data_IF_741468180479
#
_entry.id   IF_741468180479
#
_cell.length_a   1.000
_cell.length_b   1.000
_cell.length_c   1.000
_cell.angle_alpha   90.00
_cell.angle_beta   90.00
_cell.angle_gamma   90.00
#
_symmetry.space_group_name_H-M   'P 1'
#
loop_
_entity.id
_entity.type
_entity.pdbx_description
1 polymer ?
#
# COMPACT_ATOMS: atom_id res chain seq x y z
N UNK A 1 -35.46 8.48 51.42
CA UNK A 1 -36.45 9.88 50.81
C UNK A 1 -35.09 10.96 50.53
N UNK A 2 -34.69 10.88 49.40
CA UNK A 2 -33.51 11.75 48.74
C UNK A 2 -34.68 12.73 48.11
N UNK A 3 -33.91 13.85 48.04
CA UNK A 3 -34.39 15.34 47.16
C UNK A 3 -33.68 14.66 45.84
N UNK A 4 -34.83 15.27 44.93
CA UNK A 4 -34.57 15.08 43.29
C UNK A 4 -33.76 16.54 42.85
N UNK A 5 -32.50 16.34 42.26
CA UNK A 5 -31.86 17.41 41.03
C UNK A 5 -32.73 17.96 40.52
N UNK A 6 -32.57 19.22 40.08
CA UNK A 6 -33.75 19.62 39.07
C UNK A 6 -32.65 19.70 37.65
N UNK A 7 -33.12 19.19 36.75
CA UNK A 7 -32.21 18.96 35.17
C UNK A 7 -31.78 20.63 34.48
N UNK A 8 -30.62 20.47 34.99
CA UNK A 8 -29.57 21.64 34.08
C UNK A 8 -29.64 21.37 32.73
N UNK A 9 -30.54 21.73 32.14
CA UNK A 9 -30.74 22.23 30.67
C UNK A 9 -29.51 23.13 30.23
N UNK A 10 -28.21 23.06 29.64
CA UNK A 10 -26.83 23.81 29.38
C UNK A 10 -26.60 23.14 28.16
N UNK A 11 -27.21 24.02 26.99
CA UNK A 11 -26.83 24.23 25.60
C UNK A 11 -25.53 24.98 26.32
N UNK A 12 -24.46 24.91 25.78
CA UNK A 12 -23.53 26.36 26.07
C UNK A 12 -23.87 26.72 24.56
N UNK A 13 -24.31 28.00 24.91
CA UNK A 13 -23.93 28.85 23.51
C UNK A 13 -22.74 29.04 23.22
N UNK A 14 -22.04 28.79 22.22
CA UNK A 14 -20.85 29.21 21.99
C UNK A 14 -20.12 30.43 22.13
N UNK A 15 -19.74 31.05 23.13
CA UNK A 15 -19.32 32.30 23.42
C UNK A 15 -18.81 32.52 22.05
N UNK A 16 -19.09 34.25 21.79
CA UNK A 16 -18.07 34.88 20.85
C UNK A 16 -16.33 34.76 21.10
N UNK A 17 -15.81 33.94 20.60
CA UNK A 17 -14.24 34.30 20.74
C UNK A 17 -13.89 36.00 20.90
N UNK A 18 -13.20 36.37 21.73
CA UNK A 18 -12.76 37.62 21.39
C UNK A 18 -11.67 37.49 20.53
N UNK A 19 -11.91 38.63 19.55
CA UNK A 19 -10.46 38.57 18.00
C UNK A 19 -9.42 38.87 18.86
N UNK A 20 -8.33 38.48 18.28
CA UNK A 20 -6.68 38.32 18.22
C UNK A 20 -6.21 39.16 18.84
N UNK A 21 -6.39 39.00 20.22
CA UNK A 21 -5.16 39.34 20.96
C UNK A 21 -4.32 38.42 21.38
N UNK A 22 -3.45 38.88 21.42
CA UNK A 22 -1.90 37.99 20.87
C UNK A 22 -1.65 38.30 22.81
N UNK A 23 -1.59 37.02 22.52
CA UNK A 23 -1.31 36.30 24.06
C UNK A 23 -0.43 36.63 24.82
N UNK A 24 -0.44 37.87 25.87
CA UNK A 24 0.80 38.17 26.61
C UNK A 24 2.10 37.42 26.55
N UNK A 25 3.11 37.51 25.70
CA UNK A 25 4.10 36.76 25.58
C UNK A 25 5.02 36.83 26.73
N UNK A 26 5.04 36.25 28.01
CA UNK A 26 5.90 35.91 29.20
C UNK A 26 6.95 36.01 28.54
N UNK A 27 8.05 36.90 28.92
CA UNK A 27 9.30 36.74 28.26
C UNK A 27 9.95 35.54 29.59
N UNK A 28 9.90 34.24 28.96
CA UNK A 28 11.11 33.44 29.71
C UNK A 28 12.48 34.63 30.21
N UNK A 29 12.41 33.81 31.34
CA UNK A 29 13.53 34.97 32.22
C UNK A 29 14.68 34.33 31.71
N UNK A 30 15.53 35.49 31.11
CA UNK A 30 16.68 35.85 30.43
C UNK A 30 17.52 34.34 30.53
N UNK A 31 17.59 34.18 31.71
CA UNK A 31 18.63 33.15 32.76
C UNK A 31 18.35 32.12 33.63
N UNK A 32 17.98 31.02 32.68
CA UNK A 32 17.25 29.81 33.42
C UNK A 32 18.26 29.41 34.34
N UNK A 33 18.66 29.59 35.70
CA UNK A 33 19.71 28.68 36.34
C UNK A 33 19.21 27.15 35.98
N UNK A 34 20.31 26.64 35.11
CA UNK A 34 19.70 25.13 35.00
C UNK A 34 21.26 24.36 36.07
N UNK A 35 20.84 23.61 36.79
CA UNK A 35 21.76 23.01 37.94
C UNK A 35 22.50 22.08 37.11
N UNK A 36 23.26 22.46 36.43
CA UNK A 36 23.88 21.49 35.53
C UNK A 36 24.67 20.09 36.52
N UNK A 37 24.96 20.07 37.73
CA UNK A 37 25.01 19.22 38.15
C UNK A 37 23.79 18.14 38.75
N UNK A 38 22.89 18.59 38.94
CA UNK A 38 21.74 17.92 39.47
C UNK A 38 21.27 17.04 37.74
N UNK A 39 21.23 18.02 36.69
CA UNK A 39 21.37 17.51 35.28
C UNK A 39 22.23 15.92 35.31
N UNK A 40 23.85 16.33 35.22
CA UNK A 40 24.47 14.81 35.06
C UNK A 40 24.42 14.07 36.04
N UNK A 41 23.84 14.14 37.34
CA UNK A 41 23.52 13.09 37.96
C UNK A 41 22.42 12.28 37.73
N UNK A 42 20.90 12.77 37.09
CA UNK A 42 20.14 12.55 36.51
C UNK A 42 20.61 11.79 35.37
N UNK A 43 21.20 12.17 34.72
CA UNK A 43 21.63 10.99 33.34
C UNK A 43 22.90 10.43 33.74
N UNK A 44 23.67 10.18 34.90
CA UNK A 44 24.36 9.11 35.32
C UNK A 44 23.40 7.97 36.04
N UNK A 45 22.50 8.28 36.72
CA UNK A 45 21.65 7.27 37.04
C UNK A 45 20.48 6.70 36.37
N UNK A 46 20.59 7.54 35.28
CA UNK A 46 19.58 6.80 34.20
C UNK A 46 20.02 6.04 33.32
N UNK A 47 21.59 6.04 33.02
CA UNK A 47 22.50 5.05 31.86
C UNK A 47 23.00 4.48 33.12
N UNK A 48 22.91 4.25 34.29
CA UNK A 48 23.41 3.09 35.26
C UNK A 48 21.79 2.38 35.32
N UNK A 49 20.95 2.75 35.46
CA UNK A 49 19.83 2.04 35.24
C UNK A 49 19.00 1.26 33.86
N UNK A 50 19.22 1.81 33.31
CA UNK A 50 19.54 1.00 31.41
C UNK A 50 20.45 0.39 31.67
N UNK A 51 21.97 0.27 32.28
CA UNK A 51 22.54 -0.84 31.88
C UNK A 51 22.50 -2.22 32.86
N UNK A 52 21.91 -1.77 33.91
CA UNK A 52 21.15 -2.97 34.68
C UNK A 52 20.14 -3.82 34.13
N UNK A 53 19.18 -2.83 33.74
CA UNK A 53 18.68 -3.58 32.85
C UNK A 53 18.89 -4.34 31.45
N UNK A 54 20.11 -3.79 30.88
CA UNK A 54 20.45 -4.39 29.56
C UNK A 54 21.00 -6.01 30.21
N UNK A 55 21.41 -5.65 31.12
CA UNK A 55 22.32 -6.79 31.51
C UNK A 55 21.01 -8.25 32.39
N UNK A 56 20.15 -7.52 33.24
CA UNK A 56 19.15 -8.44 33.39
C UNK A 56 18.53 -9.10 32.29
N UNK A 57 18.10 -8.19 31.10
CA UNK A 57 18.17 -8.88 29.92
C UNK A 57 18.94 -10.19 29.10
N UNK A 58 19.98 -9.68 28.80
CA UNK A 58 20.90 -10.26 28.47
C UNK A 58 21.14 -11.65 29.60
N UNK A 59 21.01 -11.61 30.84
CA UNK A 59 21.32 -12.81 32.19
C UNK A 59 20.14 -13.34 31.36
N UNK A 60 18.98 -13.13 31.25
CA UNK A 60 17.73 -13.93 31.33
C UNK A 60 17.43 -14.48 29.91
N UNK A 61 19.09 -14.71 29.09
CA UNK A 61 18.79 -15.32 28.12
C UNK A 61 17.86 -14.60 26.96
N UNK A 62 17.77 -13.26 26.98
CA UNK A 62 16.94 -12.34 26.05
C UNK A 62 17.58 -12.10 24.63
N UNK A 63 18.95 -12.52 24.59
CA UNK A 63 19.45 -12.30 23.33
C UNK A 63 19.80 -13.61 22.61
N UNK A 64 19.66 -14.74 23.61
CA UNK A 64 19.07 -15.94 23.05
C UNK A 64 17.96 -16.59 22.26
N UNK A 65 16.88 -16.17 22.99
CA UNK A 65 15.19 -15.94 22.59
C UNK A 65 14.57 -15.13 21.50
N UNK A 66 15.67 -14.57 20.80
CA UNK A 66 14.94 -13.63 19.93
C UNK A 66 14.32 -14.48 18.80
N UNK A 67 12.89 -13.65 18.70
CA UNK A 67 12.07 -14.24 17.80
C UNK A 67 12.79 -14.19 16.15
N UNK A 68 13.14 -15.68 16.26
CA UNK A 68 13.48 -15.56 14.32
C UNK A 68 15.40 -16.03 14.46
N UNK A 69 16.19 -16.03 15.61
CA UNK A 69 17.39 -16.59 15.69
C UNK A 69 17.30 -17.61 15.15
N UNK A 70 18.28 -18.29 14.06
CA UNK A 70 18.67 -19.02 13.52
C UNK A 70 17.83 -19.33 12.71
N UNK A 71 16.60 -19.01 11.91
CA UNK A 71 15.86 -19.01 11.26
C UNK A 71 16.85 -18.22 10.21
N UNK A 72 16.28 -19.40 8.87
CA UNK A 72 16.65 -18.65 7.57
C UNK A 72 16.44 -17.37 7.09
N UNK A 73 16.31 -16.67 6.90
CA UNK A 73 15.48 -15.42 6.50
C UNK A 73 14.80 -15.88 5.20
N UNK A 74 13.66 -16.23 5.47
CA UNK A 74 12.67 -16.16 4.64
C UNK A 74 12.37 -14.85 3.60
N UNK A 75 13.53 -14.86 2.56
CA UNK A 75 13.56 -13.46 1.47
C UNK A 75 12.38 -13.69 0.87
N UNK A 76 11.20 -13.18 0.64
CA UNK A 76 10.45 -13.80 -0.54
C UNK A 76 10.65 -13.56 -1.79
N UNK A 77 10.68 -14.88 -2.64
CA UNK A 77 11.45 -14.62 -3.68
C UNK A 77 10.75 -14.32 -4.67
N UNK A 78 9.39 -13.32 -4.35
CA UNK A 78 8.66 -12.88 -5.50
C UNK A 78 8.91 -11.49 -5.29
N UNK A 79 8.65 -10.48 -6.55
CA UNK A 79 8.36 -9.54 -6.63
C UNK A 79 7.68 -9.11 -5.10
N UNK A 80 8.53 -8.07 -4.40
CA UNK A 80 7.39 -7.62 -3.29
C UNK A 80 6.28 -6.74 -4.12
N UNK A 81 6.28 -6.37 -5.05
CA UNK A 81 4.75 -5.71 -5.16
C UNK A 81 3.70 -6.59 -5.88
N UNK A 82 4.42 -7.49 -6.49
CA UNK A 82 2.94 -8.75 -6.36
C UNK A 82 2.57 -8.85 -5.23
N UNK A 83 3.54 -9.41 -4.13
CA UNK A 83 2.95 -9.53 -2.99
C UNK A 83 2.15 -8.65 -2.06
N UNK A 84 2.29 -7.53 -2.61
CA UNK A 84 1.44 -6.30 -1.57
C UNK A 84 -0.20 -6.37 -3.01
N UNK A 85 0.18 -6.41 -4.17
CA UNK A 85 -1.05 -6.46 -4.73
C UNK A 85 -2.13 -7.90 -4.42
N UNK A 86 -1.41 -9.00 -4.36
CA UNK A 86 -1.91 -10.00 -3.90
C UNK A 86 -3.04 -9.70 -2.50
N UNK A 87 -2.35 -9.07 -1.63
CA UNK A 87 -2.81 -8.56 -0.03
C UNK A 87 -4.02 -8.28 -0.29
N UNK A 88 -3.63 -6.96 -1.25
CA UNK A 88 -4.96 -5.66 -1.61
C UNK A 88 -5.99 -6.50 -2.17
N UNK A 89 -6.40 -7.94 -2.61
CA UNK A 89 -7.12 -8.55 -3.44
C UNK A 89 -7.39 -8.12 -4.64
N UNK A 90 -5.99 -7.37 -5.05
CA UNK A 90 -5.95 -6.49 -6.46
C UNK A 90 -5.68 -7.18 -7.61
N UNK A 91 -6.36 -7.55 -8.84
CA UNK A 91 -5.77 -8.36 -9.67
C UNK A 91 -4.82 -7.95 -10.36
N UNK A 92 -3.63 -8.82 -10.38
CA UNK A 92 -2.22 -8.69 -11.44
C UNK A 92 -2.58 -8.23 -12.53
N UNK A 93 -1.46 -7.12 -12.81
CA UNK A 93 -1.30 -6.46 -14.22
C UNK A 93 -2.06 -7.10 -15.32
N UNK A 94 -0.83 -8.58 -15.77
CA UNK A 94 -1.41 -9.54 -16.95
C UNK A 94 -2.85 -9.94 -17.19
N UNK A 95 -3.51 -10.03 -16.15
CA UNK A 95 -4.85 -10.36 -15.66
C UNK A 95 -6.05 -9.32 -16.38
N UNK A 96 -5.68 -7.78 -15.74
CA UNK A 96 -6.59 -6.81 -16.50
C UNK A 96 -6.43 -6.90 -17.68
N UNK A 97 -5.03 -7.26 -18.25
CA UNK A 97 -4.51 -7.12 -19.84
C UNK A 97 -5.23 -7.90 -20.49
N UNK A 98 -4.94 -9.17 -19.93
CA UNK A 98 -6.09 -10.23 -20.76
C UNK A 98 -7.49 -9.86 -20.59
N UNK A 99 -8.30 -9.43 -19.95
CA UNK A 99 -9.38 -8.81 -20.23
C UNK A 99 -9.67 -7.78 -21.36
N UNK A 100 -8.87 -6.60 -20.95
CA UNK A 100 -8.80 -5.95 -22.37
C UNK A 100 -8.12 -6.04 -23.53
N UNK A 101 -7.52 -7.11 -23.92
CA UNK A 101 -7.35 -8.15 -24.95
C UNK A 101 -8.58 -8.82 -25.48
N UNK A 102 -9.32 -9.17 -24.99
CA UNK A 102 -10.38 -9.93 -24.97
C UNK A 102 -11.59 -8.97 -25.10
N UNK A 103 -12.19 -8.35 -24.91
CA UNK A 103 -13.07 -6.74 -25.41
C UNK A 103 -12.52 -6.20 -26.70
N UNK A 104 -11.06 -6.22 -26.95
CA UNK A 104 -10.72 -5.49 -28.38
C UNK A 104 -11.01 -6.40 -28.94
N UNK A 105 -10.82 -7.89 -29.31
CA UNK A 105 -10.94 -8.85 -29.65
C UNK A 105 -12.48 -9.41 -30.32
N UNK A 106 -13.43 -8.73 -29.54
CA UNK A 106 -14.98 -8.72 -29.71
C UNK A 106 -15.36 -7.72 -30.47
N UNK A 107 -14.40 -6.42 -30.19
CA UNK A 107 -14.71 -5.17 -30.59
C UNK A 107 -14.50 -5.58 -32.68
N UNK A 108 -13.00 -5.85 -32.82
CA UNK A 108 -12.30 -6.10 -33.98
C UNK A 108 -13.74 -7.49 -35.02
N UNK A 109 -14.44 -8.58 -34.10
CA UNK A 109 -15.24 -9.15 -34.91
C UNK A 109 -16.57 -8.73 -34.95
N UNK A 110 -17.17 -7.90 -33.88
CA UNK A 110 -17.98 -6.91 -34.28
C UNK A 110 -17.94 -5.91 -35.56
N UNK A 111 -16.73 -5.22 -35.80
CA UNK A 111 -16.39 -4.65 -36.81
C UNK A 111 -15.69 -5.41 -37.89
N UNK A 112 -15.40 -6.70 -38.54
CA UNK A 112 -15.53 -7.72 -39.20
C UNK A 112 -16.93 -7.85 -39.64
N UNK A 113 -17.58 -8.44 -39.47
CA UNK A 113 -19.35 -8.62 -39.25
C UNK A 113 -19.88 -7.62 -40.32
N UNK A 114 -19.66 -6.21 -39.96
CA UNK A 114 -20.34 -5.08 -40.27
C UNK A 114 -19.73 -4.04 -41.51
N UNK A 115 -18.15 -4.53 -41.48
CA UNK A 115 -17.58 -3.65 -42.10
C UNK A 115 -16.11 -4.29 -42.39
N UNK A 116 -16.22 -5.39 -43.29
CA UNK A 116 -15.10 -5.99 -43.50
C UNK A 116 -13.73 -5.66 -44.24
N UNK A 117 -13.91 -4.79 -45.22
CA UNK A 117 -13.15 -3.56 -45.60
C UNK A 117 -12.60 -2.91 -44.94
N UNK A 118 -12.92 -2.75 -43.68
CA UNK A 118 -12.47 -1.07 -42.89
C UNK A 118 -11.04 -0.92 -42.96
N UNK A 119 -9.91 -0.22 -43.44
CA UNK A 119 -8.83 -0.35 -42.86
C UNK A 119 -8.44 -0.37 -41.60
N UNK A 120 -9.80 0.13 -40.52
CA UNK A 120 -9.14 0.13 -39.51
C UNK A 120 -9.11 -1.03 -38.67
N UNK A 121 -9.21 -1.59 -39.04
CA UNK A 121 -9.44 -3.57 -38.61
C UNK A 121 -7.40 -3.93 -38.60
N UNK A 122 -7.28 -3.18 -39.43
CA UNK A 122 -5.63 -3.97 -39.54
C UNK A 122 -4.47 -2.91 -38.62
N UNK A 123 -5.14 -1.89 -38.42
CA UNK A 123 -4.32 -1.01 -37.20
C UNK A 123 -4.75 -1.42 -36.37
N UNK A 124 -5.67 -1.55 -35.76
CA UNK A 124 -6.72 -2.45 -34.21
C UNK A 124 -6.14 -3.63 -34.28
N UNK A 125 -6.09 -4.89 -35.16
CA UNK A 125 -5.16 -5.82 -34.94
C UNK A 125 -3.85 -5.86 -34.90
N UNK A 126 -2.77 -5.10 -35.63
CA UNK A 126 -1.66 -4.63 -35.40
C UNK A 126 -1.54 -4.04 -33.81
N UNK A 127 -2.34 -3.37 -33.32
CA UNK A 127 -2.18 -2.84 -32.25
C UNK A 127 -2.61 -3.86 -30.84
N UNK A 128 -3.74 -4.83 -31.33
CA UNK A 128 -3.72 -6.04 -30.28
C UNK A 128 -2.51 -6.77 -30.75
N UNK A 129 -1.87 -7.04 -31.14
CA UNK A 129 -0.87 -7.83 -31.50
C UNK A 129 0.45 -7.45 -30.61
N UNK A 130 0.69 -6.04 -30.30
CA UNK A 130 1.42 -5.18 -29.84
C UNK A 130 1.20 -5.81 -28.16
N UNK A 131 0.12 -5.83 -27.73
CA UNK A 131 -1.15 -6.10 -26.72
C UNK A 131 -0.56 -7.16 -26.01
N UNK A 132 -0.97 -8.24 -27.27
CA UNK A 132 -0.48 -9.59 -27.26
C UNK A 132 1.07 -10.27 -26.91
N UNK A 133 2.05 -9.44 -27.06
CA UNK A 133 3.40 -9.48 -27.11
C UNK A 133 3.92 -9.09 -25.68
N UNK A 134 3.21 -8.10 -24.95
CA UNK A 134 3.29 -7.42 -23.66
C UNK A 134 2.92 -8.70 -22.61
N UNK A 135 1.15 -9.03 -23.04
CA UNK A 135 0.95 -9.98 -22.42
C UNK A 135 2.05 -11.11 -22.17
N UNK A 136 2.56 -11.83 -22.95
CA UNK A 136 3.21 -13.02 -23.22
C UNK A 136 4.31 -12.77 -22.45
N UNK A 137 4.90 -11.80 -21.99
CA UNK A 137 6.08 -10.97 -21.36
C UNK A 137 5.58 -11.10 -19.97
N UNK A 138 4.68 -10.20 -19.77
CA UNK A 138 3.95 -10.23 -18.26
C UNK A 138 3.48 -11.49 -17.39
N UNK A 139 3.14 -12.65 -18.54
CA UNK A 139 2.80 -13.70 -18.33
C UNK A 139 3.66 -14.73 -17.14
N UNK A 140 3.69 -14.87 -16.42
CA UNK A 140 4.38 -16.30 -15.13
C UNK A 140 4.85 -17.49 -16.24
N UNK A 141 3.82 -17.52 -17.01
CA UNK A 141 4.17 -19.03 -17.46
C UNK A 141 3.73 -18.89 -18.66
N UNK A 142 4.85 -20.08 -19.44
CA UNK A 142 4.66 -20.45 -21.42
C UNK A 142 2.99 -21.03 -21.48
N UNK A 143 2.64 -22.07 -20.61
CA UNK A 143 1.25 -22.54 -20.95
C UNK A 143 0.36 -21.39 -21.05
N UNK A 144 0.06 -20.09 -20.23
CA UNK A 144 -0.55 -19.04 -20.59
C UNK A 144 -0.31 -18.08 -21.82
N UNK A 145 0.45 -18.28 -22.64
CA UNK A 145 1.30 -17.79 -23.38
C UNK A 145 -0.02 -17.87 -24.79
N UNK A 146 -0.04 -16.52 -25.53
CA UNK A 146 -0.58 -17.02 -26.86
C UNK A 146 -0.63 -16.28 -27.92
N UNK A 147 -1.03 -16.69 -29.11
CA UNK A 147 -0.22 -16.32 -30.46
C UNK A 147 -1.00 -15.25 -31.09
N UNK A 148 -0.13 -14.30 -32.29
CA UNK A 148 -0.73 -13.34 -32.68
C UNK A 148 -1.57 -13.69 -33.48
N UNK A 149 -3.05 -12.63 -33.64
CA UNK A 149 -4.02 -12.73 -34.21
C UNK A 149 -3.58 -12.18 -35.73
N UNK A 150 -4.87 -13.39 -37.05
CA UNK A 150 -4.37 -12.56 -38.10
C UNK A 150 -6.28 -13.00 -38.46
N UNK A 151 -6.65 -11.91 -39.77
CA UNK A 151 -8.20 -11.54 -40.05
C UNK A 151 -8.44 -13.14 -40.15
N UNK A 152 -8.23 -14.59 -40.52
CA UNK A 152 -8.61 -15.96 -40.67
C UNK A 152 -8.79 -16.16 -39.31
N UNK A 153 -7.91 -15.89 -38.40
CA UNK A 153 -7.41 -16.67 -36.70
C UNK A 153 -7.92 -16.68 -35.40
N UNK A 154 -8.84 -15.30 -35.82
CA UNK A 154 -9.61 -14.33 -34.49
C UNK A 154 -10.76 -15.47 -34.49
N UNK A 155 -11.49 -15.80 -34.86
CA UNK A 155 -12.70 -16.34 -34.39
C UNK A 155 -12.69 -17.86 -34.07
N UNK A 156 -11.50 -18.81 -34.64
CA UNK A 156 -10.91 -20.12 -33.39
C UNK A 156 -10.04 -19.56 -32.43
N UNK A 157 -9.56 -18.49 -32.03
CA UNK A 157 -8.52 -18.39 -31.10
C UNK A 157 -9.38 -17.40 -30.48
N UNK A 158 -10.44 -16.51 -30.29
CA UNK A 158 -11.67 -16.13 -29.05
C UNK A 158 -12.15 -17.37 -28.04
N UNK A 159 -12.17 -18.95 -28.85
CA UNK A 159 -12.85 -19.85 -27.98
C UNK A 159 -11.34 -19.88 -26.83
N UNK A 160 -10.22 -19.44 -27.28
CA UNK A 160 -9.08 -19.81 -26.46
C UNK A 160 -8.84 -18.70 -25.03
N UNK A 161 -9.56 -17.57 -25.42
CA UNK A 161 -9.47 -16.34 -24.74
C UNK A 161 -10.52 -16.37 -23.92
N UNK A 162 -11.70 -17.36 -23.97
CA UNK A 162 -12.88 -17.69 -23.22
C UNK A 162 -12.54 -18.65 -21.59
#
# INVERSE_FOLDING_TARGET
MWPSRPKRSRNPQPSPMPEDEPRPTIPLPAEIYVDQDAVSAGQTQLAHWLDEKYEEFVAGGGLERLPGKGKPLTIPTGDVMNTILKQAGVPHPWVLLRLTIKESIEDILYLLKHSPDDPAIDEQLAELNKRIVQYNLASPSLALHRRKLTRENIPAELEKWK
#
